data_IF_212939774053
#
_entry.id   IF_212939774053
#
_cell.length_a   1.000
_cell.length_b   1.000
_cell.length_c   1.000
_cell.angle_alpha   90.00
_cell.angle_beta   90.00
_cell.angle_gamma   90.00
#
_symmetry.space_group_name_H-M   'P 1'
#
loop_
_entity.id
_entity.type
_entity.pdbx_description
1 polymer ?
#
# COMPACT_ATOMS: atom_id res chain seq x y z
N UNK A 1 -10.82 4.11 5.64
CA UNK A 1 -11.26 3.22 6.17
C UNK A 1 -12.16 3.92 7.29
N UNK A 2 -13.38 3.77 7.12
CA UNK A 2 -14.50 4.32 8.35
C UNK A 2 -15.00 4.07 9.46
N UNK A 3 -14.71 2.01 9.67
CA UNK A 3 -14.95 1.19 10.52
C UNK A 3 -14.25 1.09 11.67
N UNK A 4 -13.07 2.72 11.97
CA UNK A 4 -12.01 2.62 13.16
C UNK A 4 -11.22 1.42 13.23
N UNK A 5 -10.52 0.89 12.07
CA UNK A 5 -9.79 -0.29 11.69
C UNK A 5 -8.45 0.36 12.46
N UNK A 6 -8.00 2.32 12.30
CA UNK A 6 -7.35 2.76 12.48
C UNK A 6 -7.29 3.76 13.38
N UNK A 7 -6.24 3.49 13.90
CA UNK A 7 -6.25 5.20 14.63
C UNK A 7 -6.03 6.22 14.33
N UNK A 8 -7.30 7.03 14.16
CA UNK A 8 -7.28 8.01 13.52
C UNK A 8 -6.58 9.67 14.10
N UNK A 9 -6.12 9.50 15.26
CA UNK A 9 -5.14 10.06 15.98
C UNK A 9 -3.70 9.99 15.15
N UNK A 10 -3.07 9.07 14.40
CA UNK A 10 -2.17 8.83 13.87
C UNK A 10 -1.87 9.75 12.56
N UNK A 11 -3.12 10.28 12.19
CA UNK A 11 -3.14 11.03 10.91
C UNK A 11 -2.42 12.13 10.93
N UNK A 12 -2.25 13.21 12.20
CA UNK A 12 -0.95 14.04 12.45
C UNK A 12 0.35 13.52 12.02
N UNK A 13 0.59 12.67 12.28
CA UNK A 13 1.76 11.34 11.86
C UNK A 13 2.51 11.40 10.24
N UNK A 14 1.32 10.98 9.50
CA UNK A 14 1.34 10.83 8.56
C UNK A 14 1.55 11.98 7.70
N UNK A 15 0.67 12.85 7.91
CA UNK A 15 0.87 14.46 7.36
C UNK A 15 2.45 15.24 8.09
N UNK A 16 3.07 14.71 9.39
CA UNK A 16 4.17 14.97 9.33
C UNK A 16 5.44 14.18 8.68
N UNK A 17 5.01 13.09 8.40
CA UNK A 17 6.00 12.46 7.24
C UNK A 17 5.97 13.18 5.76
N UNK A 18 4.57 13.38 5.97
CA UNK A 18 4.65 14.13 3.97
C UNK A 18 5.40 15.49 3.73
N UNK A 19 5.56 16.20 5.55
CA UNK A 19 6.14 17.35 5.24
C UNK A 19 7.88 17.44 5.51
N UNK A 20 8.22 16.21 6.09
CA UNK A 20 9.46 16.21 6.27
C UNK A 20 10.69 15.73 5.45
N UNK A 21 11.05 16.58 4.68
CA UNK A 21 12.51 16.42 3.75
C UNK A 21 12.88 14.89 3.76
N UNK A 22 13.27 13.99 3.39
CA UNK A 22 14.22 13.15 3.09
C UNK A 22 15.41 13.18 3.29
N UNK A 23 15.85 12.71 4.36
CA UNK A 23 17.33 13.04 4.69
C UNK A 23 18.29 12.28 3.76
N UNK A 24 18.41 11.12 2.64
CA UNK A 24 18.92 10.92 1.67
C UNK A 24 19.06 11.78 0.58
N UNK A 25 17.53 12.69 0.35
CA UNK A 25 17.06 13.21 -1.11
C UNK A 25 17.12 14.32 -1.17
N UNK A 26 16.75 15.04 -0.09
CA UNK A 26 16.20 16.25 0.10
C UNK A 26 14.66 16.66 -0.27
N UNK A 27 14.13 15.34 -0.40
CA UNK A 27 12.77 15.91 -1.46
C UNK A 27 11.62 15.30 -0.54
N UNK A 28 10.75 16.06 -0.53
CA UNK A 28 9.38 15.83 -0.06
C UNK A 28 9.10 14.68 -0.26
N UNK A 29 8.61 13.74 0.60
CA UNK A 29 7.71 12.42 0.22
C UNK A 29 6.22 12.93 -0.26
N UNK A 30 6.05 11.85 -1.70
CA UNK A 30 5.01 12.32 -2.29
C UNK A 30 3.82 11.34 -1.90
N UNK A 31 3.96 10.14 -1.25
CA UNK A 31 3.10 9.05 -0.71
C UNK A 31 3.61 8.97 0.70
N UNK A 32 2.28 9.07 1.98
CA UNK A 32 2.45 8.53 3.25
C UNK A 32 1.78 6.98 3.31
N UNK A 33 1.78 6.19 3.66
CA UNK A 33 0.97 4.87 3.95
C UNK A 33 1.55 4.48 5.12
N UNK A 34 0.60 3.96 5.88
CA UNK A 34 0.23 3.40 7.21
C UNK A 34 0.78 2.13 6.79
N UNK A 35 1.87 0.63 7.58
CA UNK A 35 2.57 -0.19 7.41
C UNK A 35 2.10 -0.88 8.40
N UNK A 36 0.94 -1.72 8.86
CA UNK A 36 0.63 -2.86 9.66
C UNK A 36 1.63 -3.41 9.63
N UNK A 37 2.51 -3.89 8.72
CA UNK A 37 3.29 -5.52 8.69
C UNK A 37 4.97 -4.77 8.89
N UNK A 38 5.20 -3.14 8.77
CA UNK A 38 6.28 -3.04 8.78
C UNK A 38 7.56 -3.52 9.89
N UNK A 39 8.83 -3.83 10.00
CA UNK A 39 9.45 -4.13 10.97
C UNK A 39 9.55 -3.66 12.18
N UNK A 40 9.12 -2.34 12.44
CA UNK A 40 9.14 -1.39 13.36
C UNK A 40 7.66 -1.13 13.94
N UNK A 41 6.34 -1.81 12.82
CA UNK A 41 5.32 -1.78 13.66
C UNK A 41 4.69 -2.92 14.77
N UNK A 42 3.95 -2.58 15.45
CA UNK A 42 3.42 -3.16 16.32
C UNK A 42 2.27 -4.17 15.67
N UNK A 43 1.99 -5.31 16.67
CA UNK A 43 1.07 -6.02 15.99
C UNK A 43 0.18 -6.80 17.54
N UNK A 44 -0.49 -5.50 17.67
CA UNK A 44 -0.86 -5.88 19.21
C UNK A 44 -1.97 -7.65 19.00
N UNK A 45 -1.58 -8.23 19.31
CA UNK A 45 -3.07 -9.74 20.08
C UNK A 45 -3.02 -10.49 18.82
N UNK A 46 -2.80 -10.20 17.93
CA UNK A 46 -3.24 -11.14 16.59
C UNK A 46 -2.74 -12.57 16.37
N UNK A 47 -3.44 -13.38 16.02
CA UNK A 47 -2.99 -14.70 15.80
C UNK A 47 -2.23 -14.33 13.96
N UNK A 48 -1.04 -15.08 14.28
CA UNK A 48 -0.40 -14.52 12.58
C UNK A 48 -1.35 -14.93 11.84
N UNK A 49 -1.91 -15.83 11.92
CA UNK A 49 -2.64 -17.14 10.11
C UNK A 49 -3.37 -16.15 10.05
N UNK A 50 -3.51 -14.88 10.63
CA UNK A 50 -4.86 -14.21 10.19
C UNK A 50 -4.66 -13.38 9.04
N UNK A 51 -2.78 -12.94 9.05
CA UNK A 51 -2.61 -12.11 8.08
C UNK A 51 -1.52 -12.73 7.15
N UNK A 52 -1.41 -14.00 6.77
CA UNK A 52 -1.23 -15.29 6.35
C UNK A 52 -1.74 -14.45 4.65
N UNK A 53 -3.06 -14.89 4.38
CA UNK A 53 -3.59 -13.83 3.03
C UNK A 53 -2.72 -12.67 2.37
N UNK A 54 -2.69 -11.47 3.36
CA UNK A 54 -1.98 -10.72 2.79
C UNK A 54 -0.83 -10.59 2.95
N UNK A 55 -0.01 -11.43 3.99
CA UNK A 55 1.84 -11.50 3.63
C UNK A 55 1.45 -12.57 2.71
N UNK A 56 0.75 -13.21 2.24
CA UNK A 56 1.51 -13.62 0.28
C UNK A 56 0.96 -13.09 -0.58
N UNK A 57 0.05 -12.06 -0.42
CA UNK A 57 -0.21 -11.18 -1.31
C UNK A 57 0.91 -10.17 -1.31
N UNK A 58 1.58 -9.87 -0.33
CA UNK A 58 2.50 -8.72 -0.49
C UNK A 58 4.01 -9.12 -1.03
N UNK A 59 4.23 -10.55 -1.02
CA UNK A 59 5.11 -11.78 -1.29
C UNK A 59 4.66 -11.88 -3.17
N UNK A 60 3.58 -11.83 -2.98
CA UNK A 60 3.41 -12.17 -4.81
C UNK A 60 3.83 -10.68 -5.60
N UNK A 61 3.11 -9.18 -4.79
CA UNK A 61 3.43 -7.89 -5.82
C UNK A 61 4.95 -7.96 -5.39
N UNK A 62 5.91 -8.19 -4.66
CA UNK A 62 7.39 -7.82 -4.09
C UNK A 62 8.32 -8.71 -5.69
N UNK A 63 7.38 -10.31 -5.87
CA UNK A 63 8.15 -10.41 -6.94
C UNK A 63 7.78 -10.06 -8.18
N UNK A 64 6.45 -9.72 -8.22
CA UNK A 64 5.99 -9.22 -9.76
C UNK A 64 6.91 -7.77 -9.93
N UNK A 65 7.02 -7.23 -9.35
CA UNK A 65 7.60 -5.63 -9.16
C UNK A 65 9.04 -5.87 -9.58
N UNK A 66 9.86 -7.52 -9.21
CA UNK A 66 11.19 -7.53 -9.22
C UNK A 66 12.17 -6.93 -8.72
N UNK A 67 12.02 -6.55 -7.15
CA UNK A 67 12.98 -5.53 -6.07
C UNK A 67 12.20 -4.45 -6.38
N UNK A 68 11.68 -3.89 -6.85
CA UNK A 68 11.29 -2.68 -6.81
C UNK A 68 10.32 -2.21 -5.85
N UNK A 69 9.83 -2.95 -5.41
CA UNK A 69 8.48 -2.40 -4.24
C UNK A 69 9.39 -2.16 -2.69
N UNK A 70 9.18 -0.86 -2.38
CA UNK A 70 10.14 -0.16 -1.66
C UNK A 70 9.12 -0.19 -0.43
N UNK A 71 7.68 -1.15 -0.12
CA UNK A 71 7.06 -1.19 1.06
C UNK A 71 6.77 -2.34 1.61
N UNK A 72 6.28 -2.68 2.82
CA UNK A 72 5.87 -3.46 3.45
C UNK A 72 4.24 -4.15 3.36
N UNK A 73 3.42 -3.02 3.09
CA UNK A 73 2.09 -3.15 2.89
C UNK A 73 1.52 -2.67 1.73
N UNK A 74 0.94 -3.11 1.01
CA UNK A 74 0.56 -2.72 -0.49
C UNK A 74 -1.26 -2.84 -0.38
N UNK A 75 -1.88 -3.43 0.53
CA UNK A 75 -3.28 -3.40 0.97
C UNK A 75 -3.85 -2.38 1.98
N UNK A 76 -3.09 -1.75 2.29
CA UNK A 76 -3.21 -0.68 3.57
C UNK A 76 -3.97 0.36 2.95
N UNK A 77 -5.10 0.76 3.50
CA UNK A 77 -5.83 2.26 2.68
C UNK A 77 -5.62 3.09 3.81
N UNK A 78 -4.72 3.10 4.78
CA UNK A 78 -4.46 4.58 5.26
C UNK A 78 -3.27 4.97 4.83
N UNK A 79 -3.14 6.52 3.90
CA UNK A 79 -3.12 6.54 3.44
C UNK A 79 -2.92 8.49 3.21
N UNK A 80 -1.64 9.35 3.09
CA UNK A 80 -1.87 10.75 2.73
C UNK A 80 -0.93 10.55 1.57
N UNK A 81 -1.44 11.22 0.51
CA UNK A 81 -1.27 11.92 -0.88
C UNK A 81 -0.66 13.19 -1.25
N UNK A 82 0.19 13.63 -1.83
CA UNK A 82 0.09 14.91 -2.61
C UNK A 82 -1.21 15.08 -3.34
N UNK A 83 -1.49 16.16 -3.86
CA UNK A 83 -2.33 16.78 -4.48
C UNK A 83 -1.82 16.47 -5.79
N UNK A 84 -1.05 16.74 -6.73
CA UNK A 84 -0.10 17.65 -7.55
C UNK A 84 0.39 15.22 -8.47
N UNK A 85 0.41 14.41 -7.43
CA UNK A 85 0.43 13.01 -7.47
C UNK A 85 -0.69 12.21 -7.44
N UNK A 86 -1.68 12.45 -7.33
CA UNK A 86 -2.84 12.34 -7.30
C UNK A 86 -3.09 11.63 -9.21
N UNK A 87 -3.21 12.48 -9.71
CA UNK A 87 -3.58 12.43 -11.20
C UNK A 87 -2.90 11.35 -11.98
N UNK A 88 -1.27 11.08 -12.00
CA UNK A 88 -0.48 9.76 -12.14
C UNK A 88 -0.94 8.62 -11.88
N UNK A 89 -1.41 8.37 -10.19
CA UNK A 89 -2.04 7.12 -9.46
C UNK A 89 -3.22 6.75 -9.22
N UNK A 90 -4.36 7.60 -9.60
CA UNK A 90 -5.34 7.44 -9.24
C UNK A 90 -5.89 6.10 -10.31
N UNK A 91 -6.10 5.02 -9.39
CA UNK A 91 -6.40 3.48 -9.76
C UNK A 91 -7.27 3.62 -11.05
N UNK A 92 -7.54 2.49 -11.74
CA UNK A 92 -8.76 2.45 -12.68
C UNK A 92 -9.85 1.60 -12.10
N UNK A 93 -9.46 0.87 -11.00
CA UNK A 93 -10.20 -0.18 -10.11
C UNK A 93 -11.11 0.85 -9.03
N UNK A 94 -12.37 0.61 -9.26
CA UNK A 94 -13.49 0.95 -8.22
C UNK A 94 -13.47 0.02 -6.88
N UNK A 95 -12.59 -0.77 -6.87
CA UNK A 95 -12.80 -1.25 -5.46
C UNK A 95 -11.23 -1.53 -4.31
N UNK A 96 -11.48 -2.37 -3.16
CA UNK A 96 -9.79 -2.38 -2.58
C UNK A 96 -8.78 -2.66 -3.36
N UNK A 97 -8.89 -3.33 -4.47
CA UNK A 97 -7.72 -3.19 -5.51
C UNK A 97 -7.14 -1.83 -5.81
N UNK A 98 -7.99 -0.78 -5.72
CA UNK A 98 -7.50 0.26 -6.17
C UNK A 98 -5.96 0.80 -4.90
N UNK A 99 -6.22 0.24 -3.55
CA UNK A 99 -4.84 0.33 -2.85
C UNK A 99 -3.74 -0.11 -3.02
N UNK A 100 -3.92 -1.37 -3.74
CA UNK A 100 -2.41 -1.44 -3.87
C UNK A 100 -2.00 -1.04 -5.26
N UNK A 101 -3.18 -1.34 -6.54
CA UNK A 101 -3.06 -0.38 -7.85
C UNK A 101 -2.04 1.22 -7.56
N UNK A 102 -3.08 2.13 -6.40
CA UNK A 102 -1.59 3.03 -6.35
C UNK A 102 -0.76 3.49 -6.42
N UNK A 103 -0.74 2.61 -4.92
CA UNK A 103 0.98 2.10 -4.89
C UNK A 103 2.15 1.58 -5.80
N UNK A 104 1.43 0.81 -7.05
CA UNK A 104 1.87 0.33 -8.12
C UNK A 104 2.29 1.48 -8.96
N UNK A 105 1.54 2.19 -9.06
CA UNK A 105 1.24 3.15 -10.04
C UNK A 105 2.61 4.02 -9.40
N UNK A 106 2.52 4.46 -7.99
CA UNK A 106 3.58 5.31 -7.59
C UNK A 106 4.68 4.75 -7.76
N UNK A 107 5.13 3.50 -7.32
CA UNK A 107 6.49 3.20 -7.97
C UNK A 107 6.60 3.45 -9.42
N UNK A 108 5.63 2.70 -10.22
CA UNK A 108 6.26 3.40 -11.44
C UNK A 108 6.40 4.44 -12.08
N UNK A 109 5.89 5.73 -11.49
CA UNK A 109 6.22 6.90 -11.87
C UNK A 109 7.45 7.17 -10.45
N UNK A 110 8.08 6.12 -10.19
CA UNK A 110 9.25 6.70 -9.18
C UNK A 110 8.79 7.45 -8.30
N UNK A 111 7.86 8.04 -7.80
CA UNK A 111 7.59 8.55 -6.44
C UNK A 111 8.35 8.14 -5.20
N UNK A 112 8.20 9.06 -4.68
CA UNK A 112 8.99 8.87 -3.18
C UNK A 112 7.93 8.84 -2.24
N UNK A 113 8.11 6.98 -1.88
CA UNK A 113 6.95 6.41 -1.05
C UNK A 113 7.58 6.23 0.12
N UNK A 114 6.93 6.65 1.54
CA UNK A 114 7.29 6.67 2.73
C UNK A 114 6.65 5.93 3.60
N UNK A 115 6.81 5.08 4.68
CA UNK A 115 6.04 3.69 5.25
C UNK A 115 5.84 4.44 7.06
N UNK A 116 5.12 4.91 7.32
CA UNK A 116 4.35 4.82 8.60
C UNK A 116 3.81 3.31 9.56
N UNK A 117 5.02 3.12 10.44
CA UNK A 117 4.19 1.98 10.92
C UNK A 117 3.20 1.99 11.93
N UNK A 118 2.17 1.19 11.73
CA UNK A 118 1.08 1.24 12.12
C UNK A 118 0.35 0.20 12.92
N UNK A 119 -0.24 0.40 14.35
CA UNK A 119 -1.16 -1.33 14.03
C UNK A 119 -2.15 -1.22 13.77
N UNK A 120 -2.37 -2.25 13.55
CA UNK A 120 -3.89 -2.84 13.12
C UNK A 120 -4.79 -3.29 14.37
N UNK A 121 -5.92 -2.78 14.97
CA UNK A 121 -6.78 -3.32 16.00
C UNK A 121 -8.33 -3.75 15.31
N UNK A 122 -8.71 -4.42 16.25
CA UNK A 122 -9.67 -5.34 15.96
C UNK A 122 -10.93 -4.71 15.76
N UNK A 123 -12.07 -4.48 14.42
CA UNK A 123 -12.73 -3.90 14.24
C UNK A 123 -14.17 -3.99 15.64
N UNK A 124 -13.88 -2.71 15.90
CA UNK A 124 -15.71 -2.77 17.35
C UNK A 124 -16.83 -2.95 16.61
N UNK A 125 -17.02 -3.02 15.45
CA UNK A 125 -18.49 -3.42 14.87
C UNK A 125 -18.14 -3.77 13.34
N UNK A 126 -18.95 -4.79 12.83
CA UNK A 126 -19.03 -4.96 11.65
C UNK A 126 -18.84 -6.51 11.46
N UNK A 127 -19.24 -7.26 10.15
CA UNK A 127 -18.37 -8.13 9.14
C UNK A 127 -18.16 -8.04 8.43
N UNK A 128 -17.10 -8.58 8.11
CA UNK A 128 -16.10 -8.29 6.77
C UNK A 128 -16.89 -8.96 5.89
N UNK A 129 -17.51 -7.76 4.72
CA UNK A 129 -18.29 -8.06 3.41
C UNK A 129 -17.66 -8.63 2.79
N UNK A 130 -16.44 -8.56 2.74
CA UNK A 130 -15.77 -9.15 1.21
C UNK A 130 -15.47 -10.37 1.01
N UNK A 131 -15.99 -10.98 -0.42
CA UNK A 131 -15.97 -11.75 -0.66
C UNK A 131 -14.88 -12.16 -1.05
N UNK A 132 -13.96 -13.27 -0.78
CA UNK A 132 -11.96 -13.51 -0.22
C UNK A 132 -12.04 -14.11 -1.84
N UNK A 133 -12.29 -14.82 -2.29
CA UNK A 133 -12.27 -15.56 -3.46
C UNK A 133 -12.27 -14.69 -4.67
N UNK A 134 -13.10 -13.95 -4.91
CA UNK A 134 -13.13 -12.56 -5.95
C UNK A 134 -12.06 -11.59 -5.73
N UNK A 135 -11.32 -11.08 -4.47
CA UNK A 135 -10.76 -10.55 -4.09
C UNK A 135 -8.91 -10.90 -4.51
N UNK A 136 -8.99 -12.25 -4.35
CA UNK A 136 -7.94 -13.33 -4.55
C UNK A 136 -7.60 -13.22 -5.89
N UNK A 137 -8.71 -13.44 -6.73
CA UNK A 137 -8.58 -13.78 -8.38
C UNK A 137 -8.67 -12.04 -8.52
N UNK A 138 -8.65 -11.47 -8.66
CA UNK A 138 -8.56 -9.68 -9.22
C UNK A 138 -7.06 -9.20 -8.24
N UNK A 139 -6.06 -9.71 -7.42
CA UNK A 139 -5.22 -9.51 -6.89
C UNK A 139 -4.27 -9.89 -7.89
N UNK A 140 -4.64 -11.42 -8.09
CA UNK A 140 -3.66 -12.11 -9.22
C UNK A 140 -3.59 -11.59 -10.25
N UNK A 141 -4.87 -11.20 -10.97
CA UNK A 141 -4.81 -10.75 -12.40
C UNK A 141 -4.07 -9.24 -12.54
N UNK A 142 -3.52 -7.73 -11.21
CA UNK A 142 -2.92 -6.99 -11.17
C UNK A 142 -1.37 -7.44 -11.07
N UNK A 143 -1.25 -8.56 -10.47
CA UNK A 143 -0.34 -9.03 -9.98
C UNK A 143 0.78 -9.46 -11.46
N UNK A 144 -0.12 -9.92 -12.22
CA UNK A 144 -0.28 -10.64 -13.31
C UNK A 144 0.08 -9.61 -14.64
N UNK A 145 -0.19 -8.35 -14.71
CA UNK A 145 -0.30 -7.66 -15.50
C UNK A 145 1.25 -6.92 -14.99
N UNK A 146 1.35 -6.40 -13.69
CA UNK A 146 2.28 -5.85 -13.08
C UNK A 146 3.87 -6.67 -13.43
N UNK A 147 3.99 -7.94 -13.41
CA UNK A 147 5.01 -8.44 -13.79
C UNK A 147 5.19 -8.70 -15.31
N UNK A 148 4.21 -8.80 -16.68
CA UNK A 148 4.11 -8.52 -17.25
C UNK A 148 4.75 -7.18 -17.97
N UNK A 149 4.26 -5.75 -17.34
CA UNK A 149 5.19 -4.53 -17.65
C UNK A 149 6.59 -4.55 -16.70
N UNK A 150 6.50 -5.44 -16.08
CA UNK A 150 8.20 -4.93 -15.69
C UNK A 150 9.30 -5.97 -16.26
N UNK A 151 8.69 -6.94 -17.29
CA UNK A 151 9.68 -7.78 -17.55
C UNK A 151 9.59 -7.03 -19.07
N UNK A 152 8.97 -6.26 -19.41
CA UNK A 152 8.50 -5.89 -20.92
C UNK A 152 9.25 -4.11 -20.70
N UNK A 153 10.06 -3.89 -19.66
CA UNK A 153 10.57 -2.78 -19.33
C UNK A 153 9.73 -1.41 -19.77
N UNK A 154 8.60 -1.98 -19.59
CA UNK A 154 7.43 -0.48 -19.69
C UNK A 154 7.50 -0.36 -18.60
N UNK A 155 7.08 -0.67 -17.70
CA UNK A 155 7.51 -0.25 -15.99
C UNK A 155 7.69 1.07 -16.19
N UNK A 156 9.20 1.51 -16.09
CA UNK A 156 9.82 2.53 -15.78
C UNK A 156 9.61 3.78 -16.86
N UNK A 157 9.53 3.62 -17.92
CA UNK A 157 9.27 3.39 -19.20
C UNK A 157 7.99 4.95 -19.25
N UNK A 158 6.94 4.36 -18.78
CA UNK A 158 5.70 5.26 -18.27
C UNK A 158 5.26 6.65 -18.10
N UNK A 159 6.84 7.39 -18.01
CA UNK A 159 7.25 8.98 -17.25
C UNK A 159 6.56 9.88 -18.47
#
# INVERSE_FOLDING_TARGET
DADTNYNHLEIPFLLEMMTTPDPKTGKLPDVATGSPFHPDGYRAGFPWYRFLFSISVFHLYKWALAGHCCVHTMTCGFRAYRQEVLPKIISESDDFLATAEMLVNAMRHNLTIVEYPTTVTDRRFGRSKLPTLRMIRRHLGLIGKVWKETRTNRFLRSV
#
